data_IF_120476133424
#
_entry.id   IF_120476133424
#
_cell.length_a   1.000
_cell.length_b   1.000
_cell.length_c   1.000
_cell.angle_alpha   90.00
_cell.angle_beta   90.00
_cell.angle_gamma   90.00
#
_symmetry.space_group_name_H-M   'P 1'
#
loop_
_entity.id
_entity.type
_entity.pdbx_description
1 polymer ?
#
# COMPACT_ATOMS: atom_id res chain seq x y z
N UNK A 1 2.80 -16.67 -51.58
CA UNK A 1 3.15 -17.69 -50.33
C UNK A 1 4.48 -17.60 -49.71
N UNK A 2 4.65 -16.92 -48.81
CA UNK A 2 5.21 -16.95 -47.86
C UNK A 2 5.94 -15.83 -47.56
N UNK A 3 5.96 -14.49 -46.58
CA UNK A 3 6.51 -13.56 -46.13
C UNK A 3 5.77 -12.67 -44.80
N UNK A 4 5.07 -14.03 -43.91
CA UNK A 4 4.89 -13.51 -42.59
C UNK A 4 5.38 -14.25 -40.98
N UNK A 5 6.60 -14.90 -41.18
CA UNK A 5 6.94 -15.64 -40.46
C UNK A 5 8.64 -14.95 -39.85
N UNK A 6 8.80 -13.20 -40.30
CA UNK A 6 10.12 -12.94 -40.14
C UNK A 6 10.23 -12.00 -38.77
N UNK A 7 8.65 -11.65 -38.28
CA UNK A 7 8.78 -9.97 -37.40
C UNK A 7 8.35 -10.85 -36.25
N UNK A 8 8.42 -12.18 -35.52
CA UNK A 8 7.76 -12.31 -34.64
C UNK A 8 9.08 -13.01 -33.60
N UNK A 9 10.44 -13.41 -34.58
CA UNK A 9 11.70 -14.25 -33.68
C UNK A 9 12.73 -12.77 -33.17
N UNK A 10 12.51 -10.96 -34.42
CA UNK A 10 13.54 -10.49 -34.05
C UNK A 10 12.96 -9.69 -32.65
N UNK A 11 11.41 -9.63 -32.38
CA UNK A 11 11.09 -8.99 -30.89
C UNK A 11 11.32 -9.85 -29.95
N UNK A 12 11.77 -11.63 -29.93
CA UNK A 12 11.76 -12.08 -28.93
C UNK A 12 13.73 -11.89 -28.61
N UNK A 13 14.15 -11.72 -29.64
CA UNK A 13 15.93 -11.74 -30.02
C UNK A 13 16.06 -10.44 -28.99
N UNK A 14 15.23 -9.55 -29.09
CA UNK A 14 15.44 -7.97 -28.71
C UNK A 14 15.26 -8.32 -27.08
N UNK A 15 14.13 -8.62 -26.68
CA UNK A 15 14.03 -9.03 -25.08
C UNK A 15 15.05 -10.07 -24.51
N UNK A 16 15.73 -10.49 -25.46
CA UNK A 16 16.96 -11.85 -24.49
C UNK A 16 18.02 -11.19 -24.47
N UNK A 17 18.26 -10.08 -25.20
CA UNK A 17 19.99 -9.00 -25.02
C UNK A 17 19.27 -8.05 -24.18
N UNK A 18 18.57 -7.26 -23.96
CA UNK A 18 18.55 -6.41 -22.59
C UNK A 18 18.29 -6.73 -20.86
N UNK A 19 18.41 -8.85 -21.45
CA UNK A 19 18.58 -9.14 -19.48
C UNK A 19 20.19 -9.41 -19.06
N UNK A 20 20.69 -8.88 -20.02
CA UNK A 20 22.40 -9.20 -20.12
C UNK A 20 23.10 -8.06 -19.60
N UNK A 21 22.37 -6.96 -19.05
CA UNK A 21 23.03 -5.75 -18.35
C UNK A 21 22.02 -5.36 -16.94
N UNK A 22 22.72 -5.86 -16.18
CA UNK A 22 22.46 -5.91 -14.14
C UNK A 22 21.52 -4.65 -13.81
N UNK A 23 21.17 -3.94 -14.58
CA UNK A 23 20.03 -2.72 -14.54
C UNK A 23 18.62 -3.43 -14.53
N UNK A 24 18.20 -4.65 -15.37
CA UNK A 24 16.90 -5.15 -15.01
C UNK A 24 16.31 -5.71 -14.61
N UNK A 25 17.23 -6.15 -13.66
CA UNK A 25 16.94 -7.46 -12.42
C UNK A 25 15.92 -6.77 -11.37
N UNK A 26 16.53 -4.99 -11.30
CA UNK A 26 15.61 -4.10 -10.18
C UNK A 26 14.46 -3.56 -10.39
N UNK A 27 13.94 -3.75 -11.56
CA UNK A 27 12.44 -3.11 -11.89
C UNK A 27 11.26 -4.46 -11.79
N UNK A 28 12.10 -5.50 -12.18
CA UNK A 28 10.84 -6.87 -11.96
C UNK A 28 10.91 -7.38 -10.39
N UNK A 29 11.59 -7.19 -9.54
CA UNK A 29 11.63 -7.13 -8.03
C UNK A 29 11.04 -6.31 -7.55
N UNK A 30 11.01 -5.13 -7.99
CA UNK A 30 9.92 -4.23 -7.51
C UNK A 30 8.52 -4.53 -8.26
N UNK A 31 8.29 -4.63 -9.14
CA UNK A 31 7.17 -5.41 -9.98
C UNK A 31 6.24 -6.57 -9.19
N UNK A 32 7.63 -7.26 -9.00
CA UNK A 32 6.84 -8.00 -8.10
C UNK A 32 6.63 -8.19 -6.78
N UNK A 33 7.22 -7.17 -5.69
CA UNK A 33 6.72 -6.76 -4.66
C UNK A 33 5.66 -6.40 -4.68
N UNK A 34 4.86 -5.89 -4.88
CA UNK A 34 3.68 -5.07 -5.02
C UNK A 34 2.86 -5.59 -5.98
N UNK A 35 1.96 -6.24 -5.57
CA UNK A 35 0.47 -6.57 -6.48
C UNK A 35 -0.74 -5.83 -6.66
N UNK A 36 -1.01 -5.35 -7.28
CA UNK A 36 -2.68 -4.52 -7.93
C UNK A 36 -3.45 -5.70 -8.01
N UNK A 37 -4.49 -5.85 -6.98
CA UNK A 37 -5.35 -7.15 -7.12
C UNK A 37 -6.30 -7.17 -8.23
N UNK A 38 -6.75 -5.59 -8.40
CA UNK A 38 -7.96 -6.05 -9.04
C UNK A 38 -9.09 -5.30 -8.89
N UNK A 39 -9.08 -5.45 -7.77
CA UNK A 39 -10.61 -5.69 -6.33
C UNK A 39 -10.35 -4.93 -4.95
N UNK A 40 -9.88 -4.06 -5.49
CA UNK A 40 -9.59 -2.81 -4.76
C UNK A 40 -8.42 -2.73 -3.63
N UNK A 41 -7.97 -3.95 -4.03
CA UNK A 41 -6.52 -3.98 -2.80
C UNK A 41 -5.16 -4.10 -3.79
N UNK A 42 -4.13 -3.96 -2.50
CA UNK A 42 -2.94 -3.99 -2.93
C UNK A 42 -2.14 -4.94 -2.22
N UNK A 43 -1.38 -5.99 -2.40
CA UNK A 43 -0.76 -6.76 -2.08
C UNK A 43 1.10 -6.57 -1.94
N UNK A 44 1.74 -6.25 -0.69
CA UNK A 44 2.39 -6.27 -0.36
C UNK A 44 3.51 -7.59 -0.08
N UNK A 45 4.10 -8.42 -1.58
CA UNK A 45 4.57 -9.44 -1.12
C UNK A 45 5.51 -9.92 -0.19
N UNK A 46 6.55 -8.54 0.48
CA UNK A 46 7.55 -8.36 0.97
C UNK A 46 7.55 -8.21 2.27
N UNK A 47 6.19 -8.33 3.06
CA UNK A 47 5.72 -7.96 4.13
C UNK A 47 4.83 -9.19 4.64
N UNK A 48 3.91 -9.51 3.24
CA UNK A 48 3.04 -10.34 3.45
C UNK A 48 1.81 -9.79 3.76
N UNK A 49 1.44 -8.49 3.55
CA UNK A 49 0.59 -7.66 3.93
C UNK A 49 -0.18 -7.10 2.67
N UNK A 50 -1.45 -7.01 3.18
CA UNK A 50 -2.76 -6.93 1.73
C UNK A 50 -3.06 -5.26 2.52
N UNK A 51 -3.74 -4.53 1.38
CA UNK A 51 -3.63 -2.73 1.84
C UNK A 51 -4.86 -2.81 1.15
N UNK A 52 -6.11 -2.02 1.86
CA UNK A 52 -7.20 -1.01 1.03
C UNK A 52 -6.56 -0.59 -0.27
N UNK A 53 -6.64 0.24 -1.31
CA UNK A 53 -6.39 0.86 -2.41
C UNK A 53 -6.52 1.57 -2.17
N UNK A 54 -7.68 2.08 -1.51
CA UNK A 54 -8.71 3.56 -1.67
C UNK A 54 -8.48 4.35 -0.21
N UNK A 55 -8.56 5.57 -0.25
CA UNK A 55 -8.16 6.49 1.24
C UNK A 55 -9.73 6.81 1.42
N UNK A 56 -10.25 6.44 3.00
CA UNK A 56 -11.14 6.42 3.12
C UNK A 56 -11.24 7.57 4.54
N UNK A 57 -12.23 7.98 4.95
CA UNK A 57 -12.28 9.65 5.75
C UNK A 57 -12.18 10.41 4.58
N UNK A 58 -11.88 11.80 5.35
CA UNK A 58 -11.68 12.11 7.05
C UNK A 58 -12.26 11.49 8.31
N UNK A 59 -11.90 11.07 8.90
CA UNK A 59 -12.33 10.56 10.78
C UNK A 59 -12.20 10.67 11.66
N UNK A 60 -12.55 10.87 13.03
CA UNK A 60 -12.13 10.49 14.34
C UNK A 60 -10.94 9.15 14.51
N UNK A 61 -10.18 9.17 15.28
CA UNK A 61 -9.71 7.74 15.66
C UNK A 61 -10.40 6.59 15.63
N UNK A 62 -11.75 6.61 16.49
CA UNK A 62 -12.65 5.58 17.09
C UNK A 62 -12.90 5.08 15.77
N UNK A 63 -14.19 6.33 14.77
CA UNK A 63 -14.68 6.06 13.87
C UNK A 63 -13.70 5.11 12.80
N UNK A 64 -12.43 5.54 12.65
CA UNK A 64 -11.29 4.76 11.97
C UNK A 64 -11.19 3.86 12.34
N UNK A 65 -11.26 3.35 13.97
CA UNK A 65 -11.22 1.46 14.12
C UNK A 65 -12.44 0.98 13.57
N UNK A 66 -13.54 1.49 14.01
CA UNK A 66 -14.69 0.65 13.15
C UNK A 66 -14.70 0.83 11.99
N UNK A 67 -13.99 1.63 11.34
CA UNK A 67 -14.06 1.80 9.66
C UNK A 67 -13.47 0.58 9.15
N UNK A 68 -12.16 0.15 9.60
CA UNK A 68 -11.58 -0.75 9.59
C UNK A 68 -11.90 -2.10 9.88
N UNK A 69 -12.35 -2.41 10.92
CA UNK A 69 -13.42 -3.85 11.29
C UNK A 69 -14.49 -3.94 11.13
N UNK A 70 -15.23 -3.20 10.38
CA UNK A 70 -15.92 -3.52 9.40
C UNK A 70 -16.26 -3.47 8.28
N UNK A 71 -14.69 -3.29 7.55
CA UNK A 71 -14.48 -3.37 6.15
C UNK A 71 -15.21 -4.61 5.54
N UNK A 72 -15.78 -5.23 4.59
CA UNK A 72 -15.76 -5.76 3.70
C UNK A 72 -15.33 -5.77 2.14
N UNK A 73 -14.33 -5.94 1.50
CA UNK A 73 -13.19 -5.49 0.55
C UNK A 73 -12.78 -7.05 0.17
N UNK A 74 -12.12 -6.86 -1.38
CA UNK A 74 -11.55 -8.03 -1.93
C UNK A 74 -12.21 -9.26 -1.67
N UNK A 75 -12.89 -10.03 -1.30
CA UNK A 75 -13.80 -10.90 -0.71
C UNK A 75 -13.40 -11.12 0.70
N UNK A 76 -12.74 -10.19 1.75
CA UNK A 76 -12.47 -10.29 2.51
C UNK A 76 -12.94 -9.38 3.95
N UNK A 77 -13.12 -10.04 5.18
CA UNK A 77 -13.90 -9.10 6.50
C UNK A 77 -12.77 -9.05 7.26
N UNK A 78 -11.68 -9.32 7.22
CA UNK A 78 -10.75 -9.11 8.32
C UNK A 78 -9.27 -8.31 8.48
N UNK A 79 -9.92 -7.19 8.39
CA UNK A 79 -9.67 -5.97 7.91
C UNK A 79 -9.36 -4.99 9.50
N UNK A 80 -8.01 -4.66 9.30
CA UNK A 80 -7.82 -3.71 10.94
C UNK A 80 -7.29 -2.27 9.99
N UNK A 81 -7.37 -1.47 11.29
CA UNK A 81 -6.70 0.24 11.55
C UNK A 81 -4.94 -0.71 11.65
N UNK A 82 -3.86 -0.36 10.52
CA UNK A 82 -3.22 -0.54 10.42
C UNK A 82 -1.76 -0.20 12.21
N UNK A 83 -1.23 -0.90 12.83
CA UNK A 83 0.08 -0.22 13.46
C UNK A 83 0.71 1.19 13.27
N UNK A 84 1.45 1.46 14.12
CA UNK A 84 2.33 2.81 13.41
C UNK A 84 3.78 2.36 12.72
N UNK A 85 4.17 0.66 12.84
CA UNK A 85 4.96 0.53 12.14
C UNK A 85 4.73 -0.29 10.54
N UNK A 86 3.09 -0.84 11.10
CA UNK A 86 2.39 -1.04 9.45
C UNK A 86 2.58 0.40 8.74
N UNK A 87 1.57 1.31 9.15
CA UNK A 87 1.69 2.11 8.34
C UNK A 87 2.99 3.14 7.87
N UNK A 88 4.04 3.08 8.98
CA UNK A 88 5.25 4.02 8.15
C UNK A 88 5.91 2.91 7.28
N UNK A 89 5.86 1.79 7.17
CA UNK A 89 6.67 0.68 6.20
C UNK A 89 5.65 1.00 4.74
N UNK A 90 4.61 0.87 4.89
CA UNK A 90 3.68 1.43 3.99
C UNK A 90 3.81 2.76 3.40
N UNK A 91 3.93 3.97 3.81
CA UNK A 91 4.55 4.81 3.49
C UNK A 91 5.42 5.17 2.78
N UNK A 92 6.93 4.64 3.27
CA UNK A 92 8.03 4.42 2.47
C UNK A 92 8.23 3.25 1.81
N UNK A 93 7.23 2.16 1.51
CA UNK A 93 7.27 1.39 0.30
C UNK A 93 6.75 1.59 -1.13
N UNK A 94 7.55 0.86 -2.10
CA UNK A 94 6.98 1.26 -3.34
C UNK A 94 5.96 1.20 -3.69
N UNK A 95 5.31 -0.16 -3.17
CA UNK A 95 3.71 -0.46 -2.86
C UNK A 95 2.72 0.80 -2.88
N UNK A 96 3.19 1.97 -2.31
CA UNK A 96 2.39 3.55 -2.39
C UNK A 96 2.17 3.89 -3.94
N UNK A 97 2.87 3.38 -4.52
CA UNK A 97 2.62 4.05 -6.64
C UNK A 97 1.73 3.33 -6.84
N UNK A 98 1.10 2.02 -6.04
CA UNK A 98 0.05 1.54 -6.55
C UNK A 98 -1.46 2.09 -6.10
N UNK A 99 -1.27 2.99 -5.08
CA UNK A 99 -2.77 3.02 -4.30
C UNK A 99 -3.13 4.73 -4.18
N UNK A 100 -4.25 4.84 -4.29
CA UNK A 100 -4.95 6.10 -4.13
C UNK A 100 -4.95 6.58 -2.92
N UNK A 101 -3.48 7.60 -2.73
CA UNK A 101 -3.30 8.79 -1.88
C UNK A 101 -3.78 9.82 -1.71
N UNK A 102 -4.33 10.43 -0.78
CA UNK A 102 -4.89 11.63 -0.49
C UNK A 102 -3.46 11.82 0.67
N UNK A 103 -3.44 13.59 -0.16
CA UNK A 103 -2.42 14.34 1.19
C UNK A 103 -2.79 14.63 2.53
N UNK A 104 -2.07 14.55 3.28
CA UNK A 104 -2.19 14.56 4.91
C UNK A 104 -2.20 13.34 5.65
N UNK A 105 -2.72 13.42 6.98
CA UNK A 105 -2.12 12.52 7.41
C UNK A 105 -3.21 11.06 8.06
N UNK A 106 -2.93 10.32 8.20
CA UNK A 106 -3.37 8.68 8.52
C UNK A 106 -3.69 8.53 9.73
N UNK A 107 -4.35 7.81 10.36
CA UNK A 107 -4.28 7.43 11.60
C UNK A 107 -3.46 5.54 11.40
N UNK A 108 -2.91 5.27 12.42
CA UNK A 108 -2.70 3.82 13.01
C UNK A 108 -3.50 3.80 14.36
N UNK A 109 -3.56 2.44 14.80
CA UNK A 109 -4.15 1.84 16.07
C UNK A 109 -3.41 2.07 17.23
N UNK A 110 -2.20 2.72 17.06
CA UNK A 110 -1.50 2.69 18.22
C UNK A 110 -1.78 3.92 18.56
N UNK A 111 -2.20 3.56 20.44
CA UNK A 111 -2.21 5.03 20.88
C UNK A 111 -0.84 5.46 21.75
N UNK A 112 -0.61 6.77 21.50
CA UNK A 112 0.25 6.67 21.90
C UNK A 112 0.51 7.16 24.01
N UNK A 113 1.72 6.47 24.08
CA UNK A 113 1.70 6.04 25.31
C UNK A 113 1.34 7.33 26.39
N UNK A 114 2.17 8.23 26.16
CA UNK A 114 2.38 9.14 27.99
C UNK A 114 0.93 9.88 27.36
N UNK A 115 0.10 10.10 26.75
CA UNK A 115 -1.10 11.04 26.55
C UNK A 115 -1.87 9.66 25.87
N UNK A 116 -2.90 9.08 26.43
CA UNK A 116 -3.46 7.95 26.05
C UNK A 116 -5.19 8.60 24.97
N UNK A 117 -5.32 9.70 25.25
CA UNK A 117 -6.15 10.56 24.36
C UNK A 117 -5.60 10.63 22.69
N UNK A 118 -3.70 10.66 22.73
CA UNK A 118 -3.66 10.63 21.47
C UNK A 118 -3.42 9.08 20.59
N UNK A 119 -3.23 9.30 19.41
CA UNK A 119 -2.78 8.11 18.70
C UNK A 119 -1.86 8.21 17.94
N UNK A 120 -0.50 7.64 17.26
CA UNK A 120 -0.02 7.25 16.16
C UNK A 120 -0.38 8.02 14.77
N UNK A 121 -0.09 8.81 13.93
CA UNK A 121 -0.26 8.75 12.72
C UNK A 121 0.82 8.69 11.79
N UNK A 122 0.91 9.09 10.26
CA UNK A 122 1.86 8.94 9.58
C UNK A 122 1.21 10.30 8.46
N UNK A 123 2.04 11.31 8.25
CA UNK A 123 1.36 11.79 7.36
C UNK A 123 2.20 11.09 5.90
N UNK A 124 1.29 11.82 4.80
CA UNK A 124 1.82 11.08 3.38
C UNK A 124 1.82 11.90 2.47
N UNK A 125 1.95 13.68 2.83
CA UNK A 125 1.76 14.28 2.44
C UNK A 125 3.53 14.68 1.47
N UNK A 126 4.11 14.61 2.42
CA UNK A 126 6.22 14.98 2.12
C UNK A 126 7.18 13.78 2.52
N UNK A 127 7.56 14.04 3.19
CA UNK A 127 8.27 12.75 3.94
C UNK A 127 8.16 11.42 5.21
N UNK A 128 6.57 11.18 4.41
CA UNK A 128 6.10 9.88 5.36
C UNK A 128 7.07 10.11 6.85
N UNK A 129 6.44 11.28 7.40
CA UNK A 129 6.52 11.95 8.89
C UNK A 129 5.69 11.36 10.03
N UNK A 130 6.52 10.87 11.15
CA UNK A 130 4.95 10.11 11.90
C UNK A 130 4.74 11.17 12.68
N UNK A 131 3.73 11.26 13.70
CA UNK A 131 3.15 12.31 14.44
C UNK A 131 2.19 11.85 15.46
N UNK A 132 1.31 12.49 16.63
CA UNK A 132 0.47 11.73 17.51
C UNK A 132 -0.53 13.07 17.27
N UNK A 133 -1.43 12.87 17.15
CA UNK A 133 -2.68 13.63 16.95
C UNK A 133 -3.61 13.37 18.24
N UNK A 134 -4.37 14.26 18.65
CA UNK A 134 -5.70 14.03 19.75
C UNK A 134 -6.25 12.83 19.12
N UNK A 135 -6.59 12.04 19.49
CA UNK A 135 -7.96 10.90 18.72
C UNK A 135 -9.35 11.32 18.46
N UNK A 136 -9.57 13.09 18.88
CA UNK A 136 -10.76 13.72 18.24
C UNK A 136 -11.53 14.53 17.18
N UNK A 137 -9.36 14.29 16.42
CA UNK A 137 -9.55 14.98 15.11
C UNK A 137 -9.78 14.32 14.17
N UNK A 138 -9.76 14.66 12.90
CA UNK A 138 -10.28 14.23 11.59
C UNK A 138 -9.27 13.65 11.17
N UNK A 139 -8.40 12.19 10.04
CA UNK A 139 -7.67 12.32 9.26
C UNK A 139 -8.14 11.52 8.71
N UNK A 140 -7.19 10.66 7.55
CA UNK A 140 -7.59 10.03 6.31
C UNK A 140 -6.89 8.77 6.99
N UNK A 141 -7.84 7.16 6.33
CA UNK A 141 -7.88 5.97 6.44
C UNK A 141 -7.25 4.93 6.07
N UNK A 142 -6.49 3.69 5.97
CA UNK A 142 -6.94 2.81 5.05
C UNK A 142 -6.65 1.56 5.98
N UNK A 143 -7.20 0.84 5.68
CA UNK A 143 -7.19 -0.84 6.35
C UNK A 143 -6.17 -1.59 5.83
N UNK A 144 -5.93 -2.49 6.75
CA UNK A 144 -4.44 -3.20 6.14
C UNK A 144 -5.10 -4.90 6.65
N UNK A 145 -4.91 -5.91 6.44
CA UNK A 145 -4.88 -7.51 6.54
C UNK A 145 -3.75 -8.29 6.67
N UNK A 146 -3.86 -9.52 6.73
CA UNK A 146 -3.18 -10.58 5.85
C UNK A 146 -2.89 -10.64 4.87
N UNK A 147 -2.06 -10.83 4.02
CA UNK A 147 -2.19 -11.29 2.38
C UNK A 147 -2.26 -12.69 2.24
N UNK A 148 -2.28 -13.27 3.58
CA UNK A 148 -2.12 -15.07 3.07
C UNK A 148 -3.75 -15.29 3.58
#
# INVERSE_FOLDING_TARGET
MGRTFSKRLGMLVMVAMLCMTGLSMSCEAQAQRCVDNGDGTVTDNGTGLMWQKATAGPMDWVQAMRYASSLSLGGHSDWWLPSKEELWGMCSLPCRSLMDVSPGRYWSSTTYTNYTNYAWGADFEYICSAGSNLKSVSHYVRAVRSGQ
#
